data_IF_122097898526
#
_entry.id   IF_122097898526
#
_cell.length_a   1.000
_cell.length_b   1.000
_cell.length_c   1.000
_cell.angle_alpha   90.00
_cell.angle_beta   90.00
_cell.angle_gamma   90.00
#
_symmetry.space_group_name_H-M   'P 1'
#
loop_
_entity.id
_entity.type
_entity.pdbx_description
1 polymer ?
#
# COMPACT_ATOMS: atom_id res chain seq x y z
N UNK A 1 -21.50 -9.80 36.11
CA UNK A 1 -20.95 -8.43 36.67
C UNK A 1 -19.80 -8.38 37.06
N UNK A 2 -18.65 -7.84 35.57
CA UNK A 2 -19.28 -6.45 35.52
C UNK A 2 -18.46 -6.13 34.43
N UNK A 3 -19.79 -5.20 33.86
CA UNK A 3 -19.50 -4.05 32.27
C UNK A 3 -18.68 -3.18 32.28
N UNK A 4 -17.67 -2.81 31.62
CA UNK A 4 -17.29 -1.52 31.44
C UNK A 4 -16.68 -1.30 29.75
N UNK A 5 -17.09 -1.21 29.05
CA UNK A 5 -17.52 0.36 28.44
C UNK A 5 -16.24 1.27 28.57
N UNK A 6 -15.86 1.13 27.33
CA UNK A 6 -14.97 2.16 27.24
C UNK A 6 -15.19 2.95 25.68
N UNK A 7 -16.01 3.45 25.03
CA UNK A 7 -15.75 4.07 23.79
C UNK A 7 -14.73 4.55 23.11
N UNK A 8 -14.20 3.85 22.30
CA UNK A 8 -12.91 4.57 21.85
C UNK A 8 -13.54 5.42 20.14
N UNK A 9 -13.28 6.70 20.57
CA UNK A 9 -13.85 8.10 19.62
C UNK A 9 -13.03 7.93 18.21
N UNK A 10 -12.45 7.34 17.21
CA UNK A 10 -11.54 8.15 15.83
C UNK A 10 -11.89 9.29 15.92
N UNK A 11 -10.72 9.45 15.23
CA UNK A 11 -10.58 9.91 13.97
C UNK A 11 -9.38 9.74 13.51
N UNK A 12 -9.49 10.08 11.74
CA UNK A 12 -8.31 9.92 10.59
C UNK A 12 -7.48 9.08 10.98
N UNK A 13 -7.94 7.56 10.21
CA UNK A 13 -7.36 6.17 10.33
C UNK A 13 -6.53 6.32 8.60
N UNK A 14 -5.82 7.26 8.23
CA UNK A 14 -5.43 6.81 7.23
C UNK A 14 -4.53 5.73 6.61
N UNK A 15 -5.55 5.12 5.54
CA UNK A 15 -5.14 3.63 5.20
C UNK A 15 -3.60 3.08 5.11
N UNK A 16 -3.14 2.63 6.00
CA UNK A 16 -2.58 1.04 5.97
C UNK A 16 -2.64 0.11 7.00
N UNK A 17 -3.66 -0.62 7.11
CA UNK A 17 -4.27 -1.38 8.05
C UNK A 17 -3.92 -2.86 7.10
N UNK A 18 -3.20 -3.43 7.02
CA UNK A 18 -3.05 -4.98 7.38
C UNK A 18 -1.76 -5.53 7.33
N UNK A 19 -0.85 -5.56 9.01
CA UNK A 19 0.19 -5.63 8.86
C UNK A 19 0.17 -7.54 9.52
N UNK A 20 1.26 -8.21 9.18
CA UNK A 20 1.32 -9.70 8.61
C UNK A 20 1.99 -9.76 10.43
N UNK A 21 2.89 -9.38 11.26
CA UNK A 21 3.12 -9.07 12.73
C UNK A 21 2.69 -7.65 13.38
N UNK A 22 2.96 -7.68 14.74
CA UNK A 22 2.80 -6.77 15.52
C UNK A 22 4.61 -5.90 15.75
N UNK A 23 5.10 -6.81 14.73
CA UNK A 23 6.89 -6.00 14.81
C UNK A 23 6.91 -5.30 13.48
N UNK A 24 5.80 -5.24 12.90
CA UNK A 24 5.63 -4.50 11.27
C UNK A 24 5.80 -3.02 11.83
N UNK A 25 4.05 -3.19 12.75
CA UNK A 25 4.12 -2.12 13.58
C UNK A 25 4.87 -0.94 14.14
N UNK A 26 6.05 -1.20 13.85
CA UNK A 26 7.57 -0.33 14.49
C UNK A 26 8.19 0.21 12.88
N UNK A 27 7.59 -0.36 11.81
CA UNK A 27 8.34 -0.54 10.48
C UNK A 27 8.27 0.98 9.84
N UNK A 28 6.98 1.84 10.34
CA UNK A 28 6.32 3.17 9.55
C UNK A 28 5.67 4.33 10.69
N UNK A 29 5.65 5.24 10.29
CA UNK A 29 5.20 6.64 11.03
C UNK A 29 4.31 7.60 10.42
N UNK A 30 3.45 7.68 10.89
CA UNK A 30 2.53 8.59 10.51
C UNK A 30 2.91 9.65 11.52
N UNK A 31 3.30 10.90 11.05
CA UNK A 31 3.39 12.24 11.23
C UNK A 31 1.86 12.99 11.25
N UNK A 32 1.28 13.63 12.12
CA UNK A 32 0.32 14.67 11.90
C UNK A 32 0.38 15.45 12.81
N UNK A 33 -0.23 16.86 12.26
CA UNK A 33 -0.39 17.82 12.82
C UNK A 33 -0.75 18.11 14.41
N UNK A 34 0.10 18.28 15.44
CA UNK A 34 0.45 18.37 16.48
C UNK A 34 0.84 17.04 17.43
N UNK A 35 1.25 16.16 16.59
CA UNK A 35 1.85 15.12 17.04
C UNK A 35 3.16 15.18 18.01
N UNK A 36 2.84 14.77 19.05
CA UNK A 36 4.32 14.57 19.71
C UNK A 36 5.33 13.42 19.12
N UNK A 37 5.42 12.74 18.30
CA UNK A 37 5.81 11.31 17.87
C UNK A 37 7.18 12.03 17.04
N UNK A 38 6.97 13.17 16.86
CA UNK A 38 8.37 14.02 16.30
C UNK A 38 9.78 13.31 16.55
N UNK A 39 9.99 13.48 17.59
CA UNK A 39 11.22 12.72 18.29
C UNK A 39 11.38 11.38 18.20
N UNK A 40 10.30 10.29 17.73
CA UNK A 40 10.37 9.07 17.19
C UNK A 40 11.27 8.56 15.77
N UNK A 41 11.37 9.61 14.71
CA UNK A 41 12.24 9.68 13.80
C UNK A 41 13.60 9.75 13.83
N UNK A 42 13.90 10.59 14.99
CA UNK A 42 15.57 10.58 15.27
C UNK A 42 16.28 9.62 15.43
N UNK A 43 17.20 8.94 14.81
CA UNK A 43 18.26 7.90 15.19
C UNK A 43 17.40 6.45 14.51
N UNK A 44 16.27 6.84 13.34
CA UNK A 44 15.65 5.74 12.10
C UNK A 44 16.47 6.35 10.84
N UNK A 45 17.69 6.07 10.47
CA UNK A 45 18.34 6.85 9.30
C UNK A 45 17.89 5.30 8.36
N UNK A 46 17.94 5.67 7.24
CA UNK A 46 17.47 4.60 5.90
C UNK A 46 15.83 4.88 5.88
N UNK A 47 15.40 5.95 6.44
CA UNK A 47 13.67 5.88 6.36
C UNK A 47 13.13 6.15 5.14
N UNK A 48 12.32 5.71 3.89
CA UNK A 48 12.12 6.35 2.86
C UNK A 48 10.57 7.46 3.39
N UNK A 49 9.96 7.88 2.63
CA UNK A 49 9.00 9.03 3.08
C UNK A 49 8.05 8.63 1.85
N UNK A 50 7.06 8.83 1.58
CA UNK A 50 5.93 8.25 0.43
C UNK A 50 4.92 9.63 0.95
N UNK A 51 5.63 10.75 0.32
CA UNK A 51 4.71 11.43 0.43
C UNK A 51 3.42 11.67 -0.58
N UNK A 52 2.36 12.04 0.26
CA UNK A 52 0.70 12.67 -0.54
C UNK A 52 0.90 14.04 -0.44
N UNK A 53 1.47 14.60 0.26
CA UNK A 53 1.29 15.68 -0.14
C UNK A 53 2.49 16.52 -0.82
N UNK A 54 2.28 17.94 -1.59
CA UNK A 54 3.50 18.50 -2.51
C UNK A 54 4.21 19.15 -1.01
N UNK A 55 5.46 18.71 -1.17
CA UNK A 55 6.77 19.39 -0.23
C UNK A 55 6.87 20.52 -1.40
N UNK A 56 7.08 21.65 -0.71
CA UNK A 56 7.26 23.16 -1.95
C UNK A 56 9.23 23.03 -1.65
N UNK A 57 9.72 22.11 -2.45
CA UNK A 57 11.37 22.08 -3.03
C UNK A 57 11.12 23.26 -3.74
N UNK A 58 11.72 24.18 -3.68
CA UNK A 58 11.97 26.16 -4.38
C UNK A 58 11.31 26.56 -5.25
N UNK A 59 10.20 26.47 -4.38
CA UNK A 59 8.59 27.32 -4.84
C UNK A 59 8.18 26.26 -6.24
N UNK A 60 8.35 25.28 -6.68
CA UNK A 60 7.50 24.65 -7.49
C UNK A 60 6.66 23.32 -6.81
N UNK A 61 5.49 23.39 -7.02
CA UNK A 61 4.50 22.09 -6.31
C UNK A 61 4.79 21.10 -7.47
N UNK A 62 5.94 19.68 -7.02
CA UNK A 62 5.75 18.47 -7.71
C UNK A 62 4.20 17.75 -8.30
N UNK A 63 4.27 17.85 -9.56
CA UNK A 63 2.86 17.35 -9.85
C UNK A 63 2.51 15.70 -9.42
N UNK A 64 4.06 14.80 -9.32
CA UNK A 64 3.91 13.60 -8.48
C UNK A 64 5.16 13.56 -8.40
N UNK A 65 4.93 12.84 -7.18
CA UNK A 65 5.94 12.22 -6.20
C UNK A 65 6.35 11.00 -5.92
N UNK A 66 7.51 10.81 -6.52
CA UNK A 66 7.98 9.20 -6.74
C UNK A 66 8.46 9.11 -4.96
N UNK A 67 8.24 8.07 -4.61
CA UNK A 67 9.11 7.91 -3.44
C UNK A 67 10.39 8.07 -2.84
N UNK A 68 10.85 8.55 -2.26
CA UNK A 68 12.37 9.13 -2.03
C UNK A 68 13.27 8.58 -0.62
N UNK A 69 14.10 8.60 -0.52
CA UNK A 69 14.64 7.84 0.38
C UNK A 69 15.03 10.00 1.51
N UNK A 70 14.82 9.74 2.46
CA UNK A 70 14.89 11.10 3.41
C UNK A 70 16.36 10.97 3.99
N UNK A 71 17.07 12.09 3.66
CA UNK A 71 18.72 12.24 4.13
C UNK A 71 18.40 12.39 5.45
N UNK A 72 19.14 12.20 6.21
CA UNK A 72 19.43 12.14 8.12
C UNK A 72 19.40 13.57 8.13
N UNK A 73 19.73 14.43 7.24
CA UNK A 73 20.04 16.27 7.68
C UNK A 73 18.36 16.43 7.72
N UNK A 74 17.48 15.88 6.93
CA UNK A 74 15.57 16.30 7.44
C UNK A 74 14.99 15.74 8.30
N UNK A 75 16.04 14.34 8.80
CA UNK A 75 15.16 13.70 9.61
C UNK A 75 15.25 14.58 10.96
N UNK A 76 16.52 15.13 10.66
CA UNK A 76 17.28 15.68 12.32
C UNK A 76 16.26 17.25 12.45
N UNK A 77 15.29 17.85 11.23
CA UNK A 77 14.27 18.75 11.33
C UNK A 77 12.65 18.11 10.82
N UNK A 78 12.86 17.45 11.84
CA UNK A 78 11.22 16.73 11.53
C UNK A 78 10.17 17.11 11.92
N UNK A 79 10.69 18.49 12.85
CA UNK A 79 9.54 19.78 12.99
C UNK A 79 8.81 20.61 12.06
N UNK A 80 9.90 20.45 11.11
CA UNK A 80 9.16 21.35 9.75
C UNK A 80 8.14 20.47 8.85
N UNK A 81 7.85 19.26 8.98
CA UNK A 81 7.18 18.64 8.74
C UNK A 81 5.90 18.56 9.63
N UNK A 82 5.51 18.93 10.48
CA UNK A 82 4.54 18.93 11.65
C UNK A 82 3.35 19.85 11.19
N UNK A 83 3.27 20.16 10.23
CA UNK A 83 1.86 21.17 9.83
C UNK A 83 0.73 20.46 8.93
N UNK A 84 1.12 19.12 8.49
CA UNK A 84 0.26 18.04 7.14
C UNK A 84 0.62 17.05 7.68
N UNK A 85 0.12 16.47 7.14
CA UNK A 85 0.43 14.51 7.51
C UNK A 85 1.33 13.96 6.49
N UNK A 86 1.77 13.69 7.44
CA UNK A 86 3.38 12.57 6.45
C UNK A 86 3.18 11.42 6.90
N UNK A 87 3.64 10.21 5.84
CA UNK A 87 3.86 8.82 6.07
C UNK A 87 5.48 8.66 5.49
N UNK A 88 6.38 8.28 6.68
CA UNK A 88 7.43 7.55 6.07
C UNK A 88 7.59 6.16 6.88
N UNK A 89 8.63 5.34 6.11
CA UNK A 89 8.30 3.87 6.39
C UNK A 89 9.69 3.63 5.97
N UNK A 90 9.78 2.61 6.83
CA UNK A 90 12.05 2.19 6.77
C UNK A 90 12.35 1.64 5.39
N UNK A 91 13.07 2.24 4.80
CA UNK A 91 13.85 1.36 3.83
C UNK A 91 13.88 0.23 3.14
N UNK A 92 13.43 -0.54 2.47
CA UNK A 92 13.65 -1.63 2.26
C UNK A 92 14.28 -2.18 0.97
N UNK A 93 15.93 -2.42 1.39
CA UNK A 93 16.83 -2.98 0.29
C UNK A 93 16.41 -4.27 -0.25
N UNK A 94 15.79 -4.21 -0.92
CA UNK A 94 14.67 -4.69 -2.46
C UNK A 94 15.85 -5.52 -3.26
N UNK A 95 15.60 -7.33 -3.33
CA UNK A 95 15.76 -7.56 -4.63
C UNK A 95 15.06 -6.93 -6.30
N UNK A 96 13.97 -7.16 -5.60
CA UNK A 96 12.80 -6.66 -6.67
C UNK A 96 11.65 -6.18 -6.15
N UNK A 97 11.08 -5.27 -6.91
CA UNK A 97 9.25 -4.74 -6.66
C UNK A 97 9.05 -6.40 -6.72
N UNK A 98 7.14 -6.44 -6.50
CA UNK A 98 6.42 -7.35 -6.91
C UNK A 98 5.17 -6.43 -7.19
N UNK A 99 4.40 -6.24 -8.57
CA UNK A 99 3.07 -5.69 -8.26
C UNK A 99 1.85 -7.04 -9.15
N UNK A 100 1.07 -6.92 -8.02
CA UNK A 100 0.02 -8.06 -7.95
C UNK A 100 -1.02 -7.30 -8.10
N UNK A 101 -1.88 -7.69 -8.64
CA UNK A 101 -3.10 -7.49 -9.72
C UNK A 101 -3.86 -8.68 -9.37
N UNK A 102 -5.10 -8.30 -8.55
CA UNK A 102 -6.02 -9.09 -8.08
C UNK A 102 -7.72 -9.02 -9.17
N UNK A 103 -7.68 -9.63 -9.55
CA UNK A 103 -8.92 -10.18 -10.18
C UNK A 103 -10.07 -10.76 -10.04
N UNK A 104 -11.27 -10.69 -9.50
CA UNK A 104 -12.56 -11.49 -8.60
C UNK A 104 -11.58 -12.41 -7.60
N UNK A 105 -11.27 -13.73 -8.15
CA UNK A 105 -9.98 -14.66 -6.94
C UNK A 105 -9.02 -14.93 -7.71
N UNK A 106 -8.94 -14.12 -9.07
CA UNK A 106 -7.19 -14.70 -9.58
C UNK A 106 -6.75 -13.66 -9.37
N UNK A 107 -5.24 -14.16 -8.77
CA UNK A 107 -4.10 -13.17 -8.20
C UNK A 107 -3.13 -13.73 -9.49
N UNK A 108 -2.60 -12.22 -10.46
CA UNK A 108 -1.03 -12.59 -10.76
C UNK A 108 -0.43 -11.29 -10.66
N UNK A 109 0.84 -11.94 -10.27
CA UNK A 109 1.90 -11.12 -10.00
C UNK A 109 3.27 -11.08 -10.82
N UNK A 110 3.69 -10.31 -10.83
CA UNK A 110 5.02 -9.85 -11.50
C UNK A 110 5.84 -9.34 -10.59
N UNK A 111 7.49 -9.72 -10.98
CA UNK A 111 8.49 -9.34 -10.95
C UNK A 111 8.77 -7.91 -11.52
N UNK A 112 9.63 -6.78 -10.86
CA UNK A 112 10.11 -5.55 -11.41
C UNK A 112 11.44 -5.73 -11.01
N UNK A 113 11.81 -5.71 -11.66
CA UNK A 113 13.82 -5.91 -11.54
C UNK A 113 14.65 -4.17 -12.08
N UNK A 114 14.88 -3.22 -11.38
CA UNK A 114 15.68 -1.81 -11.66
C UNK A 114 16.42 -2.11 -11.91
N UNK A 115 16.66 -1.66 -12.76
CA UNK A 115 18.32 -0.84 -13.45
C UNK A 115 19.05 0.21 -13.30
N UNK A 116 18.18 0.81 -12.29
CA UNK A 116 19.35 2.01 -11.84
C UNK A 116 19.07 2.33 -9.93
N UNK A 117 19.42 3.13 -9.67
CA UNK A 117 19.70 3.87 -8.30
C UNK A 117 18.14 4.29 -7.93
N UNK A 118 17.61 4.73 -9.31
CA UNK A 118 16.25 5.70 -8.60
C UNK A 118 15.35 5.04 -8.89
N UNK A 119 15.18 3.86 -9.71
CA UNK A 119 14.27 2.76 -10.19
C UNK A 119 14.51 1.69 -8.79
N UNK A 120 15.26 2.11 -8.21
CA UNK A 120 15.89 0.85 -7.17
C UNK A 120 15.06 1.50 -5.90
N UNK A 121 14.91 2.39 -5.83
CA UNK A 121 14.14 3.50 -4.72
C UNK A 121 12.32 3.10 -5.23
N UNK A 122 12.30 3.73 -5.96
CA UNK A 122 10.97 3.95 -7.01
C UNK A 122 10.86 3.45 -8.42
N UNK A 123 10.05 2.10 -8.34
CA UNK A 123 9.78 1.62 -10.28
C UNK A 123 9.50 2.48 -10.81
N UNK A 124 8.70 3.34 -10.54
CA UNK A 124 7.71 4.39 -11.19
C UNK A 124 8.42 5.65 -11.67
N UNK A 125 10.06 5.73 -11.34
CA UNK A 125 10.75 6.74 -11.78
C UNK A 125 10.69 6.57 -13.07
N UNK A 126 10.90 5.40 -13.81
CA UNK A 126 11.61 5.31 -15.33
C UNK A 126 11.66 4.11 -15.43
N UNK A 127 10.21 3.69 -16.36
CA UNK A 127 9.36 2.38 -17.11
C UNK A 127 10.95 1.77 -17.73
N UNK A 128 11.02 2.72 -18.52
CA UNK A 128 12.40 2.15 -19.85
C UNK A 128 13.62 1.53 -19.00
N UNK A 129 13.96 1.15 -17.88
CA UNK A 129 14.97 1.28 -16.85
C UNK A 129 14.61 -0.55 -16.16
N UNK A 130 13.31 -0.88 -16.39
CA UNK A 130 12.65 -2.08 -15.40
C UNK A 130 12.90 -3.68 -16.78
N UNK A 131 13.07 -4.58 -15.71
CA UNK A 131 12.45 -5.61 -16.31
C UNK A 131 11.33 -6.57 -15.79
N UNK A 132 10.68 -7.08 -16.62
CA UNK A 132 9.78 -8.04 -15.93
C UNK A 132 9.48 -9.35 -15.99
N UNK A 133 9.05 -9.93 -15.02
CA UNK A 133 8.94 -11.36 -15.12
C UNK A 133 7.26 -12.21 -13.90
N UNK A 134 7.05 -13.12 -14.93
CA UNK A 134 6.17 -13.42 -14.06
C UNK A 134 6.51 -14.39 -12.42
N UNK A 135 5.53 -14.05 -11.75
CA UNK A 135 6.03 -14.29 -10.47
C UNK A 135 5.09 -15.65 -9.73
N UNK A 136 5.50 -16.33 -9.25
CA UNK A 136 4.73 -17.59 -8.45
C UNK A 136 4.42 -17.12 -6.86
N UNK A 137 3.44 -16.81 -6.00
CA UNK A 137 3.65 -16.07 -4.74
C UNK A 137 3.39 -17.34 -3.82
N UNK A 138 3.85 -17.62 -2.81
CA UNK A 138 4.02 -18.66 -1.50
C UNK A 138 2.38 -18.47 -1.46
N UNK A 139 1.64 -19.75 -0.98
CA UNK A 139 0.47 -19.85 -1.29
C UNK A 139 -0.12 -19.24 -0.07
N UNK A 140 0.31 -18.78 1.10
CA UNK A 140 -0.04 -18.22 2.40
C UNK A 140 -0.07 -16.74 1.96
N UNK A 141 0.50 -16.32 1.61
CA UNK A 141 0.75 -15.10 0.84
C UNK A 141 -0.22 -14.67 -0.02
N UNK A 142 -0.22 -15.40 -1.31
CA UNK A 142 -1.69 -15.15 -1.56
C UNK A 142 -3.04 -15.46 -1.48
N UNK A 143 -3.22 -16.06 -0.31
CA UNK A 143 -4.38 -16.51 0.41
C UNK A 143 -4.51 -15.11 1.49
N UNK A 144 -3.40 -14.69 1.73
CA UNK A 144 -3.43 -13.16 2.31
C UNK A 144 -3.65 -12.22 2.13
N UNK A 145 -3.08 -12.06 0.55
CA UNK A 145 -4.08 -10.88 0.01
C UNK A 145 -5.25 -11.03 -0.29
N UNK A 146 -5.87 -11.93 -1.23
CA UNK A 146 -6.90 -12.36 -1.30
C UNK A 146 -8.20 -11.94 -0.34
N UNK A 147 -7.86 -12.62 1.36
CA UNK A 147 -8.66 -12.14 2.72
C UNK A 147 -8.69 -10.29 2.30
N UNK A 148 -7.34 -9.87 2.32
CA UNK A 148 -7.00 -8.09 2.19
C UNK A 148 -8.20 -7.55 1.68
N UNK A 149 -7.89 -8.18 -0.20
CA UNK A 149 -9.28 -7.57 -0.90
C UNK A 149 -10.55 -7.89 -0.61
N UNK A 150 -10.73 -9.04 0.05
CA UNK A 150 -12.46 -10.01 0.75
C UNK A 150 -12.84 -8.75 1.80
N UNK A 151 -11.73 -8.13 2.92
CA UNK A 151 -12.08 -7.10 3.84
C UNK A 151 -12.46 -5.81 3.31
N UNK A 152 -11.22 -5.13 2.52
CA UNK A 152 -12.39 -4.33 1.63
C UNK A 152 -13.46 -4.44 0.87
N UNK A 153 -14.37 -5.69 0.40
CA UNK A 153 -14.93 -5.66 -0.04
C UNK A 153 -14.63 -5.61 -1.86
N UNK A 154 -13.54 -5.58 -1.98
CA UNK A 154 -12.86 -5.19 -3.25
C UNK A 154 -13.08 -6.23 -4.37
N UNK A 155 -13.74 -6.44 -5.67
CA UNK A 155 -12.83 -7.14 -6.93
C UNK A 155 -11.83 -6.88 -7.90
N UNK A 156 -11.38 -6.04 -7.43
CA UNK A 156 -10.11 -5.68 -8.40
C UNK A 156 -9.14 -4.52 -7.17
N UNK A 157 -7.97 -4.67 -7.57
CA UNK A 157 -6.84 -4.08 -6.45
C UNK A 157 -5.45 -4.50 -7.42
N UNK A 158 -4.40 -3.86 -7.37
CA UNK A 158 -2.92 -3.55 -7.23
C UNK A 158 -2.28 -3.03 -6.27
N UNK A 159 -1.67 -4.43 -6.08
CA UNK A 159 -0.87 -4.11 -4.88
C UNK A 159 0.36 -4.49 -5.14
N UNK A 160 1.63 -3.89 -4.19
CA UNK A 160 2.91 -3.62 -5.03
C UNK A 160 3.38 -4.31 -3.51
N UNK A 161 4.75 -5.34 -3.49
CA UNK A 161 4.93 -5.79 -2.50
C UNK A 161 6.86 -5.51 -2.78
N UNK A 162 7.51 -5.65 -2.14
CA UNK A 162 9.10 -5.98 -2.19
C UNK A 162 9.53 -7.17 -1.59
N UNK A 163 10.58 -7.28 -2.20
CA UNK A 163 11.24 -8.98 -2.23
C UNK A 163 12.60 -8.78 -1.22
N UNK A 164 13.05 -9.12 -0.68
CA UNK A 164 14.39 -8.56 -0.14
C UNK A 164 15.30 -9.56 -0.45
N UNK A 165 16.39 -9.48 -0.23
CA UNK A 165 17.49 -10.36 -0.70
C UNK A 165 17.53 -11.66 0.21
N UNK A 166 16.71 -11.36 1.26
CA UNK A 166 16.90 -12.77 2.08
C UNK A 166 15.55 -13.56 1.81
N UNK A 167 15.13 -13.24 1.11
CA UNK A 167 13.29 -13.59 0.09
C UNK A 167 12.32 -13.21 1.18
N UNK A 168 11.94 -12.24 2.13
CA UNK A 168 10.85 -12.10 2.70
C UNK A 168 10.30 -11.08 1.76
N UNK A 169 9.31 -11.45 2.16
CA UNK A 169 7.85 -10.03 1.50
C UNK A 169 7.52 -9.42 2.47
N UNK A 170 7.58 -8.10 1.58
CA UNK A 170 6.97 -7.04 2.44
C UNK A 170 5.75 -6.45 1.75
N UNK A 171 4.78 -5.87 2.23
CA UNK A 171 3.68 -5.37 1.69
C UNK A 171 3.75 -3.41 1.88
N UNK A 172 3.70 -3.10 0.63
CA UNK A 172 3.83 -1.23 0.71
C UNK A 172 2.46 -0.77 0.83
N UNK A 173 1.38 -1.05 -0.64
CA UNK A 173 0.15 -0.57 -0.67
C UNK A 173 -0.58 -1.35 -1.41
N UNK A 174 -2.11 -1.09 -0.89
CA UNK A 174 -3.01 -1.59 -1.90
C UNK A 174 -3.81 -0.73 -2.81
N UNK A 175 -3.80 -0.50 -3.92
CA UNK A 175 -4.31 0.60 -4.68
C UNK A 175 -5.84 -0.15 -5.17
N UNK A 176 -7.06 0.22 -5.20
CA UNK A 176 -8.41 -0.07 -5.99
C UNK A 176 -8.32 -0.09 -7.32
N UNK A 177 -7.52 1.46 -7.73
CA UNK A 177 -7.78 1.20 -9.37
C UNK A 177 -6.35 1.49 -9.75
N UNK A 178 -5.40 1.06 -9.13
CA UNK A 178 -3.63 1.05 -9.29
C UNK A 178 -3.66 0.63 -10.98
N UNK A 179 -2.69 1.29 -11.69
CA UNK A 179 -2.49 0.65 -13.45
C UNK A 179 -1.74 -0.66 -13.41
N UNK A 180 -2.82 -1.54 -14.28
CA UNK A 180 -2.03 -2.95 -14.70
C UNK A 180 -1.79 -3.15 -16.17
N UNK A 181 -2.04 -2.32 -16.97
CA UNK A 181 -2.31 -2.63 -18.51
C UNK A 181 -0.68 -2.81 -19.11
N UNK A 182 0.16 -2.01 -18.21
CA UNK A 182 1.60 -1.77 -18.52
C UNK A 182 2.29 -3.24 -18.61
N UNK A 183 1.96 -4.23 -17.69
CA UNK A 183 2.56 -5.58 -17.63
C UNK A 183 2.10 -7.12 -18.84
N UNK A 184 1.21 -6.27 -19.35
CA UNK A 184 0.61 -7.34 -20.17
C UNK A 184 1.60 -7.50 -21.22
N UNK A 185 1.75 -6.40 -22.31
CA UNK A 185 3.02 -6.66 -23.40
C UNK A 185 4.81 -7.42 -22.76
N UNK A 186 4.60 -7.15 -21.73
CA UNK A 186 6.60 -7.26 -21.78
C UNK A 186 5.73 -8.94 -21.22
N UNK A 187 5.54 -9.30 -20.37
CA UNK A 187 4.69 -10.40 -20.04
C UNK A 187 3.90 -12.19 -19.90
N UNK A 188 3.63 -11.19 -21.23
CA UNK A 188 1.99 -11.77 -22.45
C UNK A 188 1.19 -12.51 -21.40
N UNK A 189 1.10 -12.10 -19.88
CA UNK A 189 -0.15 -12.02 -19.26
C UNK A 189 -1.48 -11.62 -19.39
N UNK A 190 -2.73 -12.29 -20.45
CA UNK A 190 -3.82 -11.83 -20.79
C UNK A 190 -4.58 -10.85 -19.57
N UNK A 191 -3.99 -9.92 -18.94
CA UNK A 191 -5.32 -9.05 -17.85
C UNK A 191 -6.25 -8.12 -18.49
N UNK A 192 -6.50 -7.61 -19.52
CA UNK A 192 -7.26 -7.28 -19.89
C UNK A 192 -8.61 -8.54 -20.14
N UNK A 193 -8.16 -9.46 -21.14
CA UNK A 193 -9.17 -10.52 -20.95
C UNK A 193 -9.77 -10.88 -19.68
N UNK A 194 -8.72 -11.21 -18.49
CA UNK A 194 -9.09 -11.10 -17.18
C UNK A 194 -10.27 -10.23 -16.74
N UNK A 195 -9.98 -9.19 -17.05
CA UNK A 195 -10.73 -7.91 -16.62
C UNK A 195 -12.11 -8.17 -17.61
N UNK A 196 -12.17 -8.06 -18.61
CA UNK A 196 -13.29 -7.92 -19.31
C UNK A 196 -14.29 -9.11 -19.07
N UNK A 197 -13.43 -10.25 -18.93
CA UNK A 197 -14.25 -11.47 -18.54
C UNK A 197 -15.06 -11.20 -16.77
N UNK A 198 -14.33 -10.83 -16.04
CA UNK A 198 -14.82 -10.18 -14.77
C UNK A 198 -15.77 -9.35 -14.64
N UNK A 199 -15.59 -8.44 -15.36
CA UNK A 199 -17.19 -7.16 -15.58
C UNK A 199 -18.22 -8.55 -16.50
N UNK A 200 -18.28 -8.90 -17.29
CA UNK A 200 -19.20 -9.78 -17.93
C UNK A 200 -19.92 -10.49 -16.95
N UNK A 201 -19.26 -11.22 -16.11
CA UNK A 201 -19.68 -12.78 -15.46
C UNK A 201 -21.15 -12.05 -14.00
N UNK A 202 -20.53 -10.78 -13.94
CA UNK A 202 -21.57 -10.13 -12.83
C UNK A 202 -21.45 -10.39 -11.24
N UNK A 203 -22.41 -9.95 -10.65
CA UNK A 203 -22.27 -10.64 -9.18
C UNK A 203 -22.88 -11.84 -9.67
N UNK A 204 -22.40 -13.15 -8.19
CA UNK A 204 -23.07 -14.29 -8.23
C UNK A 204 -23.54 -13.78 -6.79
N UNK A 205 -24.62 -13.14 -7.07
CA UNK A 205 -25.53 -12.62 -5.82
C UNK A 205 -25.24 -13.98 -4.46
N UNK A 206 -24.84 -13.35 -3.33
CA UNK A 206 -25.16 -14.11 -2.14
C UNK A 206 -26.38 -13.04 -1.62
N UNK A 207 -27.25 -13.84 -2.14
CA UNK A 207 -28.51 -13.03 -1.14
C UNK A 207 -28.48 -13.03 0.44
N UNK A 208 -27.69 -11.58 0.89
CA UNK A 208 -27.64 -11.30 1.94
C UNK A 208 -28.88 -10.38 2.23
N UNK A 209 -30.44 -10.40 2.48
CA UNK A 209 -31.28 -10.64 2.63
C UNK A 209 -31.17 -8.72 3.89
N UNK A 210 -30.65 -7.96 3.74
CA UNK A 210 -30.80 -6.70 4.42
C UNK A 210 -32.25 -6.62 4.83
N UNK A 211 -32.90 -6.99 6.07
CA UNK A 211 -33.73 -6.50 7.00
C UNK A 211 -33.38 -5.18 7.78
N UNK A 212 -34.28 -4.39 7.22
CA UNK A 212 -33.90 -2.81 8.57
C UNK A 212 -34.11 -3.56 10.05
N UNK A 213 -33.88 -3.13 10.81
CA UNK A 213 -33.93 -3.17 12.55
C UNK A 213 -35.36 -2.40 12.39
N UNK A 214 -36.30 -3.38 13.34
CA UNK A 214 -37.68 -2.56 13.59
C UNK A 214 -37.16 -0.68 14.21
N UNK A 215 -36.95 0.14 14.08
CA UNK A 215 -37.25 0.95 15.09
C UNK A 215 -38.72 1.16 15.31
N UNK A 216 -38.32 0.26 16.52
CA UNK A 216 -40.07 0.27 17.16
C UNK A 216 -40.28 1.64 17.91
N UNK A 217 -40.97 2.71 17.78
CA UNK A 217 -41.78 3.44 18.76
C UNK A 217 -41.53 3.85 20.23
N UNK A 218 -40.43 5.09 20.73
CA UNK A 218 -40.17 5.43 22.10
C UNK A 218 -41.56 6.39 22.20
N UNK A 219 -42.09 5.77 22.89
CA UNK A 219 -43.20 6.28 23.60
C UNK A 219 -43.24 7.73 24.43
#
# INVERSE_FOLDING_TARGET
>A
MSLMSSTFRAPIQILCTCFFSTEDLNRCCILYPGSTRHTSLKGRANSLALFFVPLLLGGRIPLSTHTSLVPPEIIEQAERVSTTTHFFQEYIDKQYDIRVVIMGEQVFATEIHAHSEETHVDFRVDYSRLTYRLHQLPAEIEQQLLALNAFYGLHFSAIDLARDHQGEYYFLELNPSGQFAWLEEPTGIPLHAHLARLLTQGKKEKHATYEPANIHSAS
#
